data_IF_919688759802
#
_entry.id   IF_919688759802
#
_cell.length_a   1.000
_cell.length_b   1.000
_cell.length_c   1.000
_cell.angle_alpha   90.00
_cell.angle_beta   90.00
_cell.angle_gamma   90.00
#
_symmetry.space_group_name_H-M   'P 1'
#
loop_
_entity.id
_entity.type
_entity.pdbx_description
1 polymer ?
#
# COMPACT_ATOMS: atom_id res chain seq x y z
N UNK A 1 5.86 4.34 -23.14
CA UNK A 1 5.14 5.77 -24.44
C UNK A 1 4.43 6.08 -23.05
N UNK A 2 4.01 6.18 -21.41
CA UNK A 2 3.08 6.65 -20.61
C UNK A 2 3.64 8.00 -20.02
N UNK A 3 5.51 8.31 -20.29
CA UNK A 3 6.50 9.28 -19.88
C UNK A 3 6.57 10.13 -20.72
N UNK A 4 5.97 10.05 -21.88
CA UNK A 4 6.84 11.08 -23.20
C UNK A 4 8.05 11.06 -22.78
N UNK A 5 8.68 10.18 -22.80
CA UNK A 5 10.08 9.96 -22.62
C UNK A 5 11.24 9.85 -24.49
N UNK A 6 9.84 9.21 -25.33
CA UNK A 6 9.90 8.81 -26.64
C UNK A 6 8.61 8.33 -27.01
N UNK A 7 8.51 9.20 -28.79
CA UNK A 7 7.05 9.02 -29.08
C UNK A 7 7.51 7.54 -29.98
N UNK A 8 6.11 6.87 -30.15
CA UNK A 8 6.04 5.56 -30.98
C UNK A 8 6.72 5.31 -32.34
N UNK A 9 7.09 6.34 -33.08
CA UNK A 9 7.64 5.90 -33.99
C UNK A 9 9.35 6.17 -33.77
N UNK A 10 10.11 7.14 -33.14
CA UNK A 10 10.91 6.99 -32.38
C UNK A 10 11.50 5.40 -31.69
N UNK A 11 11.07 5.09 -30.93
CA UNK A 11 10.79 3.89 -30.63
C UNK A 11 11.06 2.24 -31.38
N UNK A 12 9.60 2.59 -32.61
CA UNK A 12 10.01 1.50 -33.33
C UNK A 12 11.28 1.98 -34.55
N UNK A 13 11.69 2.55 -35.39
CA UNK A 13 12.71 3.62 -35.75
C UNK A 13 14.15 2.40 -35.20
N UNK A 14 14.15 2.66 -33.80
CA UNK A 14 15.59 1.86 -32.83
C UNK A 14 15.11 0.49 -32.77
N UNK A 15 13.54 0.42 -32.80
CA UNK A 15 13.51 -1.11 -33.20
C UNK A 15 13.95 -2.32 -34.42
N UNK A 16 13.78 -1.53 -35.27
CA UNK A 16 13.97 -2.01 -36.67
C UNK A 16 14.82 -1.96 -36.90
N UNK A 17 16.34 -0.81 -36.53
CA UNK A 17 17.42 -0.70 -36.71
C UNK A 17 18.34 -1.82 -35.76
N UNK A 18 17.57 -1.81 -34.62
CA UNK A 18 18.21 -2.99 -33.92
C UNK A 18 18.16 -4.74 -34.36
N UNK A 19 17.04 -5.12 -34.91
CA UNK A 19 16.88 -6.03 -35.61
C UNK A 19 17.70 -5.98 -36.94
N UNK A 20 17.84 -4.93 -37.96
CA UNK A 20 18.91 -5.13 -38.71
C UNK A 20 20.50 -5.20 -38.40
N UNK A 21 20.54 -4.81 -37.40
CA UNK A 21 22.36 -4.60 -36.42
C UNK A 21 22.41 -6.48 -35.78
N UNK A 22 21.24 -6.67 -35.26
CA UNK A 22 21.30 -8.22 -34.94
C UNK A 22 21.20 -8.88 -35.82
N UNK A 23 20.60 -9.02 -37.07
CA UNK A 23 20.75 -9.47 -38.89
C UNK A 23 22.18 -9.52 -39.02
N UNK A 24 22.95 -8.72 -38.71
CA UNK A 24 24.46 -8.47 -38.80
C UNK A 24 25.24 -8.86 -38.06
N UNK A 25 24.63 -9.79 -37.35
CA UNK A 25 25.79 -10.25 -35.96
C UNK A 25 26.20 -9.59 -34.97
N UNK A 26 25.72 -8.15 -34.91
CA UNK A 26 25.62 -7.02 -34.01
C UNK A 26 24.64 -6.90 -33.19
N UNK A 27 25.05 -7.14 -31.88
CA UNK A 27 24.06 -6.98 -30.96
C UNK A 27 23.74 -5.70 -29.83
N UNK A 28 23.01 -5.39 -29.81
CA UNK A 28 23.03 -3.72 -29.75
C UNK A 28 21.61 -3.90 -28.58
N UNK A 29 21.82 -3.24 -27.19
CA UNK A 29 20.40 -3.18 -26.51
C UNK A 29 19.81 -1.85 -27.02
N UNK A 30 18.74 -1.63 -27.27
CA UNK A 30 17.49 -1.17 -27.49
C UNK A 30 17.72 0.85 -26.56
N UNK A 31 17.82 0.06 -25.30
CA UNK A 31 18.69 1.49 -24.84
C UNK A 31 19.68 1.91 -24.96
N UNK A 32 20.58 1.14 -25.63
CA UNK A 32 21.92 2.04 -26.36
C UNK A 32 21.66 2.79 -26.98
N UNK A 33 20.72 2.74 -28.63
CA UNK A 33 20.71 2.76 -29.67
C UNK A 33 19.53 4.68 -29.34
N UNK A 34 18.32 4.01 -28.20
CA UNK A 34 18.00 5.32 -27.91
C UNK A 34 18.74 6.92 -26.96
N UNK A 35 20.14 6.01 -26.32
CA UNK A 35 21.02 7.46 -26.01
C UNK A 35 21.84 7.72 -27.04
N UNK A 36 22.06 6.82 -27.72
CA UNK A 36 23.09 6.66 -29.27
C UNK A 36 22.39 8.10 -30.05
N UNK A 37 20.95 8.24 -30.58
CA UNK A 37 20.42 8.72 -31.01
C UNK A 37 19.81 10.28 -30.29
N UNK A 38 20.25 10.47 -29.42
CA UNK A 38 19.89 11.55 -28.27
C UNK A 38 18.41 12.09 -28.04
N UNK A 39 17.49 10.72 -28.34
CA UNK A 39 16.12 10.22 -27.75
C UNK A 39 16.28 10.52 -26.40
N UNK A 40 16.79 9.80 -25.73
CA UNK A 40 16.81 9.72 -24.35
C UNK A 40 18.25 9.62 -23.70
N UNK A 41 18.39 10.24 -22.52
CA UNK A 41 19.37 10.39 -21.75
C UNK A 41 19.90 9.00 -20.90
N UNK A 42 21.11 8.56 -20.43
CA UNK A 42 21.30 6.98 -19.98
C UNK A 42 20.58 7.75 -18.68
N UNK A 43 20.32 9.04 -18.20
CA UNK A 43 20.20 8.66 -16.78
C UNK A 43 18.72 8.64 -16.70
N UNK A 44 18.09 8.94 -17.58
CA UNK A 44 16.38 8.45 -18.11
C UNK A 44 16.21 7.04 -18.19
N UNK A 45 17.25 6.55 -18.97
CA UNK A 45 17.26 5.08 -19.13
C UNK A 45 17.21 4.15 -17.62
N UNK A 46 18.69 4.87 -17.03
CA UNK A 46 18.75 4.09 -15.30
C UNK A 46 17.29 4.34 -14.59
N UNK A 47 16.65 5.48 -14.79
CA UNK A 47 15.63 5.70 -13.97
C UNK A 47 14.48 4.71 -14.49
N UNK A 48 14.29 4.06 -15.91
CA UNK A 48 13.34 3.62 -16.05
C UNK A 48 13.69 1.89 -16.01
N UNK A 49 15.02 1.51 -16.05
CA UNK A 49 15.68 0.29 -15.72
C UNK A 49 14.91 0.14 -13.80
N UNK A 50 15.21 0.79 -13.33
CA UNK A 50 15.07 0.60 -11.94
C UNK A 50 13.85 0.73 -11.66
N UNK A 51 12.67 1.65 -12.19
CA UNK A 51 11.49 1.45 -12.32
C UNK A 51 10.91 0.19 -12.24
N UNK A 52 11.31 -0.19 -13.98
CA UNK A 52 11.10 -1.52 -14.41
C UNK A 52 11.24 -2.94 -13.09
N UNK A 53 12.42 -2.97 -12.66
CA UNK A 53 12.90 -3.77 -11.89
C UNK A 53 11.93 -3.21 -10.44
N UNK A 54 11.77 -2.35 -9.95
CA UNK A 54 10.71 -2.24 -8.74
C UNK A 54 8.88 -3.31 -9.41
N UNK A 55 8.72 -2.89 -10.61
CA UNK A 55 7.74 -3.56 -11.14
C UNK A 55 7.66 -4.53 -11.58
N UNK A 56 8.56 -5.19 -12.27
CA UNK A 56 8.83 -6.99 -12.19
C UNK A 56 8.07 -7.69 -11.20
N UNK A 57 8.31 -7.96 -10.03
CA UNK A 57 7.28 -8.79 -9.02
C UNK A 57 5.66 -8.54 -9.65
N UNK A 58 5.26 -7.75 -9.79
CA UNK A 58 3.77 -7.87 -10.30
C UNK A 58 3.52 -7.80 -11.69
N UNK A 59 4.45 -7.51 -12.60
CA UNK A 59 3.69 -7.89 -14.31
C UNK A 59 4.29 -9.10 -14.28
N UNK A 60 4.83 -10.01 -13.37
CA UNK A 60 4.66 -11.44 -13.07
C UNK A 60 3.07 -12.00 -12.89
N UNK A 61 2.50 -11.77 -12.36
CA UNK A 61 0.57 -12.26 -11.99
C UNK A 61 0.28 -12.61 -13.05
N UNK A 62 -0.05 -13.66 -13.21
CA UNK A 62 -1.23 -14.18 -14.53
C UNK A 62 -2.45 -13.46 -14.51
N UNK A 63 -3.04 -12.60 -15.62
CA UNK A 63 -4.57 -12.15 -15.43
C UNK A 63 -4.22 -10.79 -14.62
N UNK A 64 -2.95 -10.46 -14.72
CA UNK A 64 -3.44 -8.61 -14.45
C UNK A 64 -2.35 -7.68 -15.17
N UNK A 65 -2.91 -6.69 -15.27
CA UNK A 65 -1.81 -6.16 -16.39
C UNK A 65 -1.53 -4.74 -15.20
N UNK A 66 -0.15 -4.82 -15.18
CA UNK A 66 0.58 -3.59 -13.82
C UNK A 66 0.36 -2.15 -14.94
N UNK A 67 -0.34 -1.21 -13.97
CA UNK A 67 -0.27 -0.10 -14.62
C UNK A 67 0.30 0.52 -13.46
N UNK A 68 0.39 1.14 -12.60
CA UNK A 68 1.67 1.74 -11.79
C UNK A 68 1.61 1.70 -10.80
N UNK A 69 2.81 1.91 -9.42
CA UNK A 69 2.89 2.42 -8.26
C UNK A 69 2.11 2.48 -7.58
N UNK A 70 1.26 2.57 -6.59
CA UNK A 70 0.76 3.68 -5.70
C UNK A 70 1.36 3.80 -4.66
N UNK A 71 2.52 2.63 -3.85
CA UNK A 71 3.08 2.87 -2.78
C UNK A 71 4.10 2.02 -2.39
N UNK A 72 4.67 2.02 -1.77
CA UNK A 72 5.68 1.20 -1.13
C UNK A 72 5.98 1.39 0.78
N UNK A 73 5.88 0.38 1.30
CA UNK A 73 5.83 0.06 3.22
C UNK A 73 6.92 -0.98 3.13
N UNK A 74 7.51 -0.85 4.61
CA UNK A 74 7.92 -2.01 4.81
C UNK A 74 7.77 -3.25 4.15
N UNK A 75 6.71 -3.55 4.35
CA UNK A 75 6.04 -4.52 4.73
C UNK A 75 5.43 -5.29 3.09
N UNK A 76 4.97 -4.03 2.37
CA UNK A 76 4.73 -4.32 0.97
C UNK A 76 4.63 -3.36 -0.09
N UNK A 77 4.70 -3.85 -1.51
CA UNK A 77 4.84 -2.52 -2.45
C UNK A 77 3.12 -2.59 -3.15
N UNK A 78 2.43 -1.58 -3.23
CA UNK A 78 1.02 -2.01 -3.64
C UNK A 78 0.86 -1.06 -5.42
N UNK A 79 0.34 -1.78 -6.49
CA UNK A 79 0.76 -1.39 -7.41
C UNK A 79 -0.95 -1.64 -8.08
N UNK A 80 -1.53 -0.26 -8.56
CA UNK A 80 -2.88 -0.05 -9.43
C UNK A 80 -2.51 -1.28 -10.74
N UNK A 81 -3.70 -2.06 -10.71
CA UNK A 81 -3.67 -2.83 -11.84
C UNK A 81 -4.77 -3.07 -12.85
N UNK A 82 -5.10 -3.64 -13.78
CA UNK A 82 -6.00 -3.82 -14.59
C UNK A 82 -6.48 -5.49 -14.52
N UNK A 83 -7.63 -5.69 -14.11
CA UNK A 83 -7.73 -7.33 -14.22
C UNK A 83 -8.53 -7.73 -15.20
N UNK A 84 -7.81 -8.55 -16.16
CA UNK A 84 -8.11 -8.71 -17.57
C UNK A 84 -9.56 -9.24 -17.80
N UNK A 85 -9.61 -10.14 -16.98
CA UNK A 85 -11.28 -11.08 -17.14
C UNK A 85 -11.97 -10.23 -16.68
N UNK A 86 -12.01 -9.40 -16.23
CA UNK A 86 -13.39 -8.88 -15.60
C UNK A 86 -13.37 -7.25 -16.36
N UNK A 87 -12.42 -6.74 -16.81
CA UNK A 87 -11.68 -5.78 -17.49
C UNK A 87 -11.95 -4.50 -16.42
N UNK A 88 -11.53 -4.28 -15.28
CA UNK A 88 -11.28 -3.43 -13.78
C UNK A 88 -10.23 -3.30 -13.06
N UNK A 89 -10.39 -2.23 -12.41
CA UNK A 89 -9.11 -1.76 -12.37
C UNK A 89 -9.09 -2.07 -10.35
N UNK A 90 -7.60 -2.72 -10.03
CA UNK A 90 -7.83 -3.44 -8.73
C UNK A 90 -6.32 -2.85 -8.28
N UNK A 91 -6.42 -2.89 -7.06
CA UNK A 91 -4.92 -2.43 -5.95
C UNK A 91 -4.25 -3.98 -6.00
N UNK A 92 -2.78 -3.89 -6.12
CA UNK A 92 -2.04 -5.41 -6.10
C UNK A 92 -0.91 -5.07 -4.80
N UNK A 93 -1.31 -6.12 -3.47
CA UNK A 93 0.09 -5.48 -2.83
C UNK A 93 0.65 -6.83 -2.90
N UNK A 94 1.92 -6.55 -3.05
CA UNK A 94 2.90 -7.66 -3.57
C UNK A 94 4.06 -7.21 -2.22
N UNK A 95 4.47 -9.04 -1.60
CA UNK A 95 5.09 -9.02 -0.58
C UNK A 95 6.61 -8.81 -0.89
N UNK A 96 7.33 -8.09 -0.54
CA UNK A 96 9.05 -8.20 -0.48
C UNK A 96 9.51 -9.79 -0.59
N UNK A 97 10.82 -10.00 -1.35
CA UNK A 97 11.18 -11.36 -1.23
C UNK A 97 11.98 -11.92 0.07
N UNK A 98 12.37 -10.75 0.72
CA UNK A 98 12.87 -11.02 2.49
C UNK A 98 12.04 -11.41 3.03
N UNK A 99 10.72 -11.13 2.88
CA UNK A 99 9.60 -11.95 3.57
C UNK A 99 8.60 -12.92 3.26
N UNK A 100 9.09 -13.59 1.70
CA UNK A 100 8.74 -14.24 0.76
C UNK A 100 9.14 -15.98 0.85
N UNK A 101 10.65 -15.60 1.56
CA UNK A 101 11.73 -16.79 2.18
C UNK A 101 11.24 -16.99 3.66
N UNK A 102 10.51 -16.66 4.63
CA UNK A 102 10.21 -16.77 5.63
C UNK A 102 8.67 -17.88 5.73
N UNK A 103 8.25 -19.30 6.04
CA UNK A 103 7.20 -19.86 5.73
C UNK A 103 6.13 -18.95 6.34
N UNK A 104 6.58 -18.61 8.21
CA UNK A 104 5.64 -18.28 9.34
C UNK A 104 4.65 -16.97 8.53
N UNK A 105 5.66 -15.87 8.13
CA UNK A 105 5.22 -14.55 7.53
C UNK A 105 4.21 -14.84 6.00
N UNK A 106 4.50 -16.01 5.35
CA UNK A 106 3.91 -16.15 4.25
C UNK A 106 2.26 -16.89 5.00
N UNK A 107 2.43 -17.70 5.61
CA UNK A 107 1.30 -18.86 6.13
C UNK A 107 0.27 -17.96 6.96
N UNK A 108 0.63 -16.73 7.35
CA UNK A 108 0.41 -15.47 8.26
C UNK A 108 -0.47 -14.68 6.92
N UNK A 109 0.08 -14.27 6.32
CA UNK A 109 -0.32 -13.64 5.12
C UNK A 109 -1.62 -13.58 4.30
N UNK A 110 -1.50 -15.35 3.87
CA UNK A 110 -2.82 -16.00 3.51
C UNK A 110 -3.57 -16.26 4.45
N UNK A 111 -3.55 -16.36 5.97
CA UNK A 111 -4.39 -16.29 6.68
C UNK A 111 -5.16 -14.70 6.92
N UNK A 112 -4.62 -13.94 6.69
CA UNK A 112 -5.14 -12.62 7.06
C UNK A 112 -6.06 -12.26 5.65
N UNK A 113 -5.09 -12.78 4.84
CA UNK A 113 -5.58 -12.35 3.03
C UNK A 113 -7.28 -12.85 3.29
N UNK A 114 -7.55 -14.51 3.37
CA UNK A 114 -8.61 -15.72 3.78
C UNK A 114 -9.76 -14.67 4.33
N UNK A 115 -9.10 -14.09 5.83
CA UNK A 115 -9.85 -13.37 6.77
C UNK A 115 -10.27 -11.96 6.31
N UNK A 116 -9.90 -11.41 5.85
CA UNK A 116 -10.24 -10.06 4.61
C UNK A 116 -11.61 -10.50 4.02
N UNK A 117 -10.85 -11.51 3.05
CA UNK A 117 -11.99 -11.61 2.01
C UNK A 117 -13.52 -12.35 2.43
N UNK A 118 -13.75 -12.80 3.86
CA UNK A 118 -15.38 -12.98 4.31
C UNK A 118 -15.41 -11.57 4.46
N UNK A 119 -15.19 -10.62 4.66
CA UNK A 119 -15.68 -9.01 4.83
C UNK A 119 -16.20 -8.34 3.61
N UNK A 120 -17.34 -8.38 3.59
CA UNK A 120 -17.86 -7.78 2.38
C UNK A 120 -19.17 -6.35 3.07
N UNK A 121 -18.41 -5.28 3.36
CA UNK A 121 -19.28 -4.17 3.44
C UNK A 121 -18.92 -3.11 2.60
N UNK A 122 -19.83 -1.71 3.17
CA UNK A 122 -18.97 -0.39 1.94
C UNK A 122 -18.55 0.57 2.31
N UNK A 123 -17.93 -0.02 3.76
CA UNK A 123 -16.68 0.98 4.36
C UNK A 123 -15.59 0.00 4.80
N UNK A 124 -15.37 -1.03 3.98
CA UNK A 124 -14.14 -1.88 4.07
C UNK A 124 -13.77 -1.86 2.59
N UNK A 125 -12.02 -2.21 2.68
CA UNK A 125 -11.76 -2.43 1.18
C UNK A 125 -12.11 -3.88 1.06
N UNK A 126 -12.64 -3.95 -0.26
CA UNK A 126 -13.18 -5.50 -0.41
C UNK A 126 -11.88 -5.95 -0.94
N UNK A 127 -11.36 -7.34 -0.23
CA UNK A 127 -10.36 -8.20 -0.99
C UNK A 127 -11.21 -8.89 -2.19
N UNK A 128 -10.23 -9.53 -3.21
CA UNK A 128 -10.37 -10.08 -4.23
C UNK A 128 -10.03 -11.16 -4.85
N UNK A 129 -8.56 -11.43 -4.39
CA UNK A 129 -8.08 -12.75 -4.44
C UNK A 129 -6.20 -12.96 -3.50
N UNK A 130 -6.11 -13.83 -3.32
CA UNK A 130 -4.73 -14.08 -2.80
C UNK A 130 -3.65 -15.11 -3.46
N UNK A 131 -2.94 -15.23 -3.82
CA UNK A 131 -1.84 -15.65 -4.21
C UNK A 131 -0.68 -15.78 -4.54
N UNK A 132 0.09 -16.73 -5.03
CA UNK A 132 1.63 -16.81 -5.18
C UNK A 132 1.76 -17.10 -7.10
N UNK A 133 2.42 -16.34 -7.69
CA UNK A 133 3.07 -16.36 -9.02
C UNK A 133 4.45 -15.99 -9.04
N UNK A 134 5.41 -16.92 -9.37
CA UNK A 134 6.82 -16.98 -9.68
C UNK A 134 7.83 -16.44 -8.03
N UNK A 135 7.15 -16.68 -7.54
CA UNK A 135 7.90 -17.00 -6.18
C UNK A 135 7.53 -15.42 -5.25
N UNK A 136 6.61 -14.91 -6.08
CA UNK A 136 6.14 -13.87 -5.03
C UNK A 136 4.54 -13.96 -4.85
N UNK A 137 4.38 -13.37 -3.53
CA UNK A 137 3.50 -13.91 -2.76
C UNK A 137 2.19 -12.15 -3.08
N UNK A 138 1.22 -12.44 -3.26
CA UNK A 138 0.20 -11.01 -3.91
C UNK A 138 -1.11 -11.35 -3.48
N UNK A 139 -1.91 -10.24 -2.97
CA UNK A 139 -3.12 -9.26 -2.52
C UNK A 139 -3.46 -8.78 -3.51
N UNK A 140 -4.71 -9.26 -3.99
CA UNK A 140 -5.64 -8.43 -5.07
C UNK A 140 -6.91 -7.89 -4.02
N UNK A 141 -7.24 -6.42 -4.35
CA UNK A 141 -8.24 -5.55 -3.67
C UNK A 141 -8.92 -4.79 -4.33
N UNK A 142 -10.09 -4.63 -4.33
CA UNK A 142 -10.26 -3.16 -4.87
C UNK A 142 -9.62 -2.05 -4.88
N UNK A 143 -9.57 -1.58 -6.32
CA UNK A 143 -8.96 -0.13 -6.19
C UNK A 143 -9.36 0.91 -6.12
N UNK A 144 -9.81 1.70 -4.69
CA UNK A 144 -10.49 2.80 -4.25
C UNK A 144 -9.91 4.08 -4.64
N UNK A 145 -10.66 4.85 -5.62
CA UNK A 145 -10.66 5.57 -6.12
C UNK A 145 -10.45 6.85 -5.18
N UNK A 146 -9.55 7.82 -4.89
CA UNK A 146 -9.90 9.13 -4.02
C UNK A 146 -8.64 8.94 -3.30
N UNK A 147 -8.53 9.36 -2.15
CA UNK A 147 -7.48 9.82 -1.24
C UNK A 147 -7.04 9.32 0.35
N UNK A 148 -6.54 9.66 0.91
CA UNK A 148 -6.49 8.60 2.16
C UNK A 148 -6.50 10.19 3.15
N UNK A 149 -7.01 9.65 4.29
CA UNK A 149 -7.18 10.83 5.24
C UNK A 149 -5.82 11.48 5.48
N UNK A 150 -5.32 10.64 5.67
CA UNK A 150 -3.31 10.89 5.72
C UNK A 150 -3.07 12.13 4.99
N UNK A 151 -3.11 12.05 3.68
CA UNK A 151 -3.00 12.95 2.61
C UNK A 151 -3.73 14.11 2.76
N UNK A 152 -5.09 14.37 3.66
CA UNK A 152 -5.31 15.76 3.98
C UNK A 152 -4.98 16.37 5.33
N UNK A 153 -4.90 15.28 6.09
CA UNK A 153 -4.30 16.11 7.12
C UNK A 153 -2.75 16.82 6.98
N UNK A 154 -1.55 15.98 5.91
CA UNK A 154 -0.41 16.31 5.71
C UNK A 154 -0.70 17.68 4.50
N UNK A 155 -1.67 17.80 3.73
CA UNK A 155 -2.23 19.27 3.43
C UNK A 155 -2.39 20.27 4.80
N UNK A 156 -2.57 19.81 5.59
CA UNK A 156 -2.91 21.16 6.62
C UNK A 156 -4.42 20.82 6.89
N UNK A 157 -5.05 19.88 6.38
CA UNK A 157 -6.39 20.34 6.23
C UNK A 157 -7.22 20.00 8.28
N UNK A 158 -7.65 20.63 8.71
CA UNK A 158 -8.67 20.18 10.48
C UNK A 158 -9.78 20.09 9.94
N UNK A 159 -10.48 18.89 10.12
CA UNK A 159 -12.06 18.52 10.14
C UNK A 159 -12.59 19.31 11.51
N UNK A 160 -14.18 19.85 10.37
CA UNK A 160 -14.77 20.20 11.40
C UNK A 160 -15.45 18.99 11.98
N UNK A 161 -15.96 19.06 12.97
CA UNK A 161 -16.77 18.01 14.07
C UNK A 161 -17.52 17.30 13.45
N UNK A 162 -18.38 17.56 12.22
CA UNK A 162 -19.38 17.40 11.29
C UNK A 162 -18.87 16.26 10.51
N UNK A 163 -17.77 16.58 9.73
CA UNK A 163 -16.99 15.72 8.90
C UNK A 163 -16.20 14.56 9.39
N UNK A 164 -16.04 15.13 10.53
CA UNK A 164 -14.78 14.29 11.52
C UNK A 164 -16.06 12.68 11.93
N UNK A 165 -17.16 13.15 12.37
CA UNK A 165 -18.23 12.27 12.84
C UNK A 165 -18.77 11.24 11.68
N UNK A 166 -18.93 12.10 10.86
CA UNK A 166 -19.39 11.35 9.66
C UNK A 166 -18.21 10.34 9.26
N UNK A 167 -17.03 10.54 8.83
CA UNK A 167 -15.94 9.64 8.67
C UNK A 167 -15.94 8.51 10.10
N UNK A 168 -15.80 8.89 11.37
CA UNK A 168 -15.66 7.91 12.29
C UNK A 168 -16.97 7.05 12.11
N UNK A 169 -18.11 7.11 11.89
CA UNK A 169 -19.42 6.98 11.86
C UNK A 169 -19.58 5.67 10.34
N UNK A 170 -18.83 5.92 9.79
CA UNK A 170 -18.73 4.75 8.77
C UNK A 170 -17.65 3.61 8.90
N UNK A 171 -16.20 4.17 9.56
CA UNK A 171 -15.14 3.79 10.01
C UNK A 171 -15.84 2.52 11.16
N UNK A 172 -16.75 2.89 12.11
CA UNK A 172 -17.28 2.15 13.24
C UNK A 172 -18.17 1.53 12.71
N UNK A 173 -18.86 1.33 11.53
CA UNK A 173 -19.84 0.16 11.12
C UNK A 173 -18.85 -0.87 10.55
N UNK A 174 -17.66 -0.21 9.91
CA UNK A 174 -16.80 -1.55 9.20
C UNK A 174 -16.10 -2.35 10.63
N UNK A 175 -15.62 -1.59 11.36
CA UNK A 175 -15.22 -2.05 12.41
C UNK A 175 -16.26 -3.26 13.62
N UNK A 176 -17.05 -3.14 13.84
CA UNK A 176 -18.10 -3.66 13.86
C UNK A 176 -18.51 -5.23 12.93
N UNK A 177 -18.66 -5.00 11.54
CA UNK A 177 -18.66 -5.61 11.19
C UNK A 177 -17.20 -6.96 10.85
N UNK A 178 -16.35 -6.13 11.23
CA UNK A 178 -15.12 -6.91 11.37
C UNK A 178 -14.85 -7.52 12.51
N UNK A 179 -15.70 -6.95 13.65
CA UNK A 179 -15.81 -7.77 15.26
C UNK A 179 -16.29 -8.83 14.84
N UNK A 180 -17.65 -8.74 14.84
CA UNK A 180 -17.99 -9.77 14.41
C UNK A 180 -18.05 -11.17 13.56
N UNK A 181 -16.75 -11.14 12.67
CA UNK A 181 -16.05 -12.05 12.13
C UNK A 181 -14.93 -12.22 12.57
N UNK A 182 -14.86 -11.96 14.07
CA UNK A 182 -13.43 -12.20 14.43
C UNK A 182 -12.37 -11.88 14.17
N UNK A 183 -12.63 -10.53 13.42
CA UNK A 183 -11.31 -9.48 13.00
C UNK A 183 -11.10 -8.70 13.59
N UNK A 184 -10.01 -8.61 14.31
CA UNK A 184 -9.37 -6.88 14.84
C UNK A 184 -8.41 -6.40 14.48
N UNK A 185 -8.65 -5.06 13.99
CA UNK A 185 -8.01 -4.53 12.77
C UNK A 185 -6.78 -3.99 13.36
N UNK A 186 -6.55 -3.50 14.18
CA UNK A 186 -4.91 -3.86 15.18
C UNK A 186 -4.30 -2.50 14.50
N UNK A 187 -4.44 -1.53 13.29
CA UNK A 187 -4.03 -0.46 12.85
C UNK A 187 -4.83 0.58 11.95
N UNK A 188 -5.54 0.76 12.96
CA UNK A 188 -6.65 1.90 12.58
C UNK A 188 -6.00 3.40 12.81
N UNK A 189 -5.39 3.79 11.50
CA UNK A 189 -4.98 5.47 11.19
C UNK A 189 -5.41 5.90 10.17
N UNK A 190 -5.32 7.41 9.91
CA UNK A 190 -5.58 8.44 8.61
C UNK A 190 -4.67 7.70 7.41
N UNK A 191 -3.73 7.11 7.48
CA UNK A 191 -3.24 6.02 6.32
C UNK A 191 -3.81 4.94 5.70
N UNK A 192 -4.32 4.34 6.67
CA UNK A 192 -5.45 3.20 6.31
C UNK A 192 -7.06 3.44 5.87
N UNK A 193 -7.35 4.75 6.07
CA UNK A 193 -8.89 5.35 5.86
C UNK A 193 -8.79 6.37 4.69
N UNK A 194 -9.45 5.54 3.46
CA UNK A 194 -9.65 6.30 2.20
C UNK A 194 -11.11 6.86 2.13
N UNK A 195 -11.10 8.16 1.24
CA UNK A 195 -11.94 8.38 1.27
C UNK A 195 -12.18 8.67 -0.35
N UNK A 196 -13.28 8.29 -0.49
CA UNK A 196 -13.45 8.49 -1.91
C UNK A 196 -14.11 9.63 -2.37
N UNK A 197 -14.30 9.75 -4.22
CA UNK A 197 -14.83 11.39 -4.70
C UNK A 197 -16.04 11.45 -4.08
N UNK A 198 -17.00 10.35 -3.90
CA UNK A 198 -18.37 10.66 -3.34
C UNK A 198 -18.57 10.75 -1.80
N UNK A 199 -17.50 11.09 -0.83
CA UNK A 199 -17.37 11.29 0.29
C UNK A 199 -17.44 9.35 1.07
N UNK A 200 -17.19 8.63 0.36
CA UNK A 200 -17.59 7.28 1.19
C UNK A 200 -16.16 7.15 2.07
N UNK A 201 -15.92 6.67 3.14
CA UNK A 201 -14.85 6.29 4.07
C UNK A 201 -14.70 4.94 4.10
N UNK A 202 -13.53 4.09 3.66
CA UNK A 202 -12.89 2.95 3.44
C UNK A 202 -11.89 2.64 4.23
N UNK A 203 -12.01 1.66 4.94
CA UNK A 203 -11.01 1.06 6.02
C UNK A 203 -10.57 0.16 5.50
N UNK A 204 -9.01 0.81 4.75
CA UNK A 204 -7.92 -0.81 3.85
C UNK A 204 -7.04 -1.48 5.07
N UNK A 205 -6.11 -2.06 4.70
CA UNK A 205 -5.36 -2.80 4.80
C UNK A 205 -5.52 -3.70 6.33
N UNK A 206 -6.90 -4.32 6.11
CA UNK A 206 -7.58 -5.26 7.34
C UNK A 206 -6.02 -6.51 8.05
N UNK A 207 -5.17 -5.77 9.02
CA UNK A 207 -4.11 -6.64 9.58
C UNK A 207 -3.27 -7.59 8.85
N UNK A 208 -3.51 -7.52 7.85
CA UNK A 208 -2.26 -8.11 7.27
C UNK A 208 -0.99 -8.22 7.40
N UNK A 209 -0.02 -7.99 8.23
CA UNK A 209 1.07 -8.12 9.00
C UNK A 209 1.39 -7.62 10.27
N UNK A 210 0.65 -7.71 11.46
CA UNK A 210 0.90 -7.98 12.62
C UNK A 210 0.67 -8.71 13.63
N UNK A 211 1.69 -9.46 13.86
CA UNK A 211 1.80 -10.11 15.30
C UNK A 211 3.32 -10.64 15.48
N UNK A 212 4.63 -10.12 14.69
CA UNK A 212 5.75 -10.67 15.07
C UNK A 212 6.72 -9.75 14.48
N UNK A 213 6.46 -8.67 13.95
CA UNK A 213 7.65 -7.35 13.96
C UNK A 213 7.55 -6.26 14.56
N UNK A 214 6.97 -6.03 15.68
CA UNK A 214 7.05 -4.23 16.46
C UNK A 214 8.31 -3.37 16.00
N UNK A 215 9.23 -4.28 16.55
CA UNK A 215 10.83 -3.61 16.66
C UNK A 215 10.99 -2.98 15.20
N UNK A 216 11.38 -4.20 14.15
CA UNK A 216 11.84 -3.50 12.88
C UNK A 216 10.35 -2.26 11.91
N UNK A 217 9.32 -2.91 12.23
CA UNK A 217 8.12 -1.93 11.75
C UNK A 217 7.97 -0.87 12.23
N UNK A 218 8.03 -0.20 13.25
CA UNK A 218 8.69 0.82 14.11
C UNK A 218 9.84 1.78 13.82
N UNK A 219 11.00 0.81 13.80
CA UNK A 219 12.33 1.11 13.11
C UNK A 219 11.98 1.67 12.01
N UNK A 220 11.74 0.68 11.13
CA UNK A 220 11.42 1.79 9.02
C UNK A 220 10.32 2.54 9.05
N UNK A 221 9.45 2.84 9.74
CA UNK A 221 8.40 3.63 10.06
C UNK A 221 9.32 4.70 11.04
N UNK A 222 10.72 4.70 11.77
CA UNK A 222 11.19 6.06 12.01
C UNK A 222 11.91 6.90 11.15
N UNK A 223 11.17 8.53 11.31
CA UNK A 223 11.56 9.16 10.44
C UNK A 223 10.28 9.75 9.30
N UNK A 224 9.72 8.70 9.00
CA UNK A 224 8.37 8.72 8.17
C UNK A 224 7.34 9.74 9.29
N UNK A 225 7.13 10.87 8.90
CA UNK A 225 6.19 12.15 9.35
C UNK A 225 4.73 10.54 9.31
N UNK A 226 4.16 10.97 10.41
CA UNK A 226 3.30 9.94 11.53
C UNK A 226 2.62 8.17 10.79
N UNK A 227 3.78 7.51 11.60
CA UNK A 227 3.69 6.14 11.17
C UNK A 227 2.67 5.93 12.49
N UNK A 228 2.41 3.97 12.76
CA UNK A 228 1.35 3.61 13.71
C UNK A 228 1.83 4.11 15.20
N UNK A 229 3.22 4.09 15.47
CA UNK A 229 3.08 5.14 17.06
C UNK A 229 2.29 6.23 17.54
N UNK A 230 1.83 7.17 16.78
CA UNK A 230 0.76 7.78 16.86
C UNK A 230 -0.33 7.63 17.75
N UNK A 231 -0.90 6.22 16.96
CA UNK A 231 -2.01 5.83 17.40
C UNK A 231 -2.38 4.56 17.80
N UNK A 232 -1.27 3.62 17.86
CA UNK A 232 -0.84 2.67 18.47
C UNK A 232 -1.79 2.48 19.91
N UNK A 233 -2.26 1.37 20.65
CA UNK A 233 -3.01 1.39 22.02
C UNK A 233 -2.16 0.98 22.89
N UNK A 234 -2.20 1.02 23.91
CA UNK A 234 -0.82 0.48 25.30
C UNK A 234 -1.06 -0.79 25.75
N UNK A 235 -1.73 -1.92 25.13
CA UNK A 235 -2.02 -2.87 25.38
C UNK A 235 -1.06 -3.71 24.00
N UNK A 236 -1.11 -2.92 22.59
CA UNK A 236 -0.44 -3.34 22.04
C UNK A 236 1.33 -3.17 22.36
N UNK A 237 1.32 -1.81 22.49
CA UNK A 237 2.78 -1.18 23.08
C UNK A 237 2.96 -2.21 24.52
N UNK A 238 2.50 -2.73 25.13
CA UNK A 238 3.22 -3.55 26.18
C UNK A 238 3.17 -5.41 25.41
N UNK A 239 2.57 -5.60 24.17
CA UNK A 239 3.10 -6.68 24.05
C UNK A 239 2.15 -7.67 24.61
N UNK A 240 1.12 -7.24 24.84
CA UNK A 240 -0.24 -8.27 25.28
C UNK A 240 -0.98 -8.98 24.14
N UNK A 241 -1.05 -10.59 24.55
CA UNK A 241 -1.23 -11.35 23.57
C UNK A 241 -2.80 -11.61 23.15
N UNK A 242 -3.93 -10.81 24.46
CA UNK A 242 -5.13 -11.24 24.28
C UNK A 242 -5.72 -9.70 24.14
N UNK A 243 -5.32 -9.20 22.99
CA UNK A 243 -5.34 -7.97 22.01
C UNK A 243 -7.09 -8.36 21.76
N UNK A 244 -7.85 -7.91 22.14
CA UNK A 244 -9.22 -7.83 21.62
C UNK A 244 -10.03 -6.23 20.77
N UNK A 245 -10.82 -5.91 20.69
CA UNK A 245 -11.72 -5.13 19.97
C UNK A 245 -11.48 -3.29 20.31
N UNK A 246 -11.11 -3.41 21.83
CA UNK A 246 -10.75 -2.06 22.30
C UNK A 246 -9.76 -1.05 21.39
N UNK A 247 -8.69 -2.11 21.19
CA UNK A 247 -7.54 -1.43 20.50
C UNK A 247 -8.39 -0.91 19.39
N UNK A 248 -8.57 -1.01 18.47
CA UNK A 248 -9.52 -0.80 17.43
C UNK A 248 -10.34 0.62 17.68
N UNK A 249 -10.91 0.76 18.71
CA UNK A 249 -11.19 1.89 19.15
C UNK A 249 -10.55 2.96 19.87
N UNK A 250 -9.63 2.56 20.43
CA UNK A 250 -8.17 3.58 21.31
C UNK A 250 -8.32 4.37 19.64
N UNK A 251 -7.37 3.43 18.61
CA UNK A 251 -6.74 3.98 17.69
C UNK A 251 -7.86 4.80 16.69
N UNK A 252 -9.20 4.71 16.45
CA UNK A 252 -10.07 5.31 16.04
C UNK A 252 -10.29 6.70 16.86
N UNK A 253 -9.67 6.52 18.47
CA UNK A 253 -10.33 7.98 19.10
C UNK A 253 -9.09 8.71 18.79
N UNK A 254 -7.79 8.54 18.61
CA UNK A 254 -6.51 9.24 18.53
C UNK A 254 -6.41 9.41 16.79
N UNK A 255 -7.37 8.85 15.71
CA UNK A 255 -7.31 9.09 14.52
C UNK A 255 -8.29 10.44 14.83
N UNK A 256 -9.43 10.50 15.39
CA UNK A 256 -10.86 11.41 15.43
C UNK A 256 -9.84 12.75 16.30
N UNK A 257 -9.09 12.28 17.06
CA UNK A 257 -8.27 13.81 17.79
C UNK A 257 -7.47 14.30 16.64
N UNK A 258 -6.77 13.79 15.81
CA UNK A 258 -5.91 14.26 15.40
C UNK A 258 -6.74 15.00 14.08
N UNK A 259 -7.91 14.53 13.41
CA UNK A 259 -8.79 14.86 12.61
C UNK A 259 -9.70 16.66 12.91
N UNK A 260 -9.85 16.26 14.39
CA UNK A 260 -10.08 17.67 14.94
C UNK A 260 -9.72 18.95 15.53
N UNK A 261 -7.96 18.30 15.78
CA UNK A 261 -7.21 19.30 16.24
C UNK A 261 -6.09 19.25 15.29
N UNK A 262 -6.02 18.67 13.81
CA UNK A 262 -4.88 18.62 13.22
C UNK A 262 -3.46 18.57 13.59
N UNK A 263 -3.63 18.17 14.88
CA UNK A 263 -2.46 17.03 15.56
C UNK A 263 -2.50 16.13 16.09
N UNK A 264 -1.26 15.05 16.32
CA UNK A 264 -1.44 13.83 16.99
C UNK A 264 -2.11 13.78 18.25
N UNK A 265 -2.52 12.90 19.18
CA UNK A 265 -2.39 13.08 21.29
C UNK A 265 -1.43 13.13 21.57
N UNK A 266 -0.47 12.19 21.12
CA UNK A 266 0.69 12.22 21.72
C UNK A 266 2.15 12.78 20.68
N UNK A 267 3.02 13.80 20.82
CA UNK A 267 4.16 13.89 20.01
C UNK A 267 5.14 13.58 20.60
N UNK A 268 6.44 13.29 20.04
CA UNK A 268 7.79 12.98 20.40
C UNK A 268 9.05 12.58 19.73
N UNK A 269 10.07 13.35 20.39
CA UNK A 269 11.01 12.95 19.16
C UNK A 269 11.66 11.39 18.70
N UNK A 270 11.05 10.59 18.94
CA UNK A 270 11.44 9.46 18.60
C UNK A 270 10.34 8.48 19.00
N UNK A 271 10.06 7.45 17.88
CA UNK A 271 8.55 6.71 18.01
C UNK A 271 8.65 6.12 19.11
N UNK A 272 9.46 5.72 20.08
CA UNK A 272 9.55 4.70 21.74
C UNK A 272 8.92 5.93 22.36
N UNK A 273 9.43 7.47 22.51
CA UNK A 273 9.13 8.25 23.00
C UNK A 273 7.28 8.67 22.78
N UNK A 274 7.33 8.86 21.52
CA UNK A 274 5.70 8.63 21.50
C UNK A 274 4.75 7.85 22.30
N UNK A 275 5.36 6.19 21.72
CA UNK A 275 4.83 4.99 22.22
C UNK A 275 4.45 5.33 23.86
N UNK A 276 5.20 5.71 24.77
CA UNK A 276 5.60 5.49 26.17
C UNK A 276 4.34 6.54 26.39
N UNK A 277 3.83 8.00 25.90
CA UNK A 277 3.34 8.57 26.32
C UNK A 277 1.69 8.54 26.09
N UNK A 278 1.14 7.06 25.25
CA UNK A 278 0.03 6.38 25.06
C UNK A 278 -0.03 4.99 26.68
N UNK A 279 1.24 4.80 27.29
CA UNK A 279 0.79 4.17 28.41
C UNK A 279 0.87 4.83 29.77
#
# INVERSE_FOLDING_TARGET
MEKNLATSEEVEECLAEQKQLAANNRQTALSDLLVEKGIVTRRQIDRIIKSMEEIRPAQQIPGYQILEKLGSGAMATVFKAKQLSLDRLVAIKVLPKRFSENPEYVERFYREGKAAAKLNHPNIVQAIDVGEANGYHYFVMEYVEGHTLYDELIAGKVFSESEALDIAIQITRALVHAHENGLIHRDVKPKNIMITKDGVAKLADMGLARMAADEQTAQAEAGKAYGTPYYISPEQIRGEVDIDFRADIYSLGATLYHMVTGRVPFDGPTPVAVMNKHL
#
